data_IF_480561477098
#
_entry.id   IF_480561477098
#
_cell.length_a   1.000
_cell.length_b   1.000
_cell.length_c   1.000
_cell.angle_alpha   90.00
_cell.angle_beta   90.00
_cell.angle_gamma   90.00
#
_symmetry.space_group_name_H-M   'P 1'
#
loop_
_entity.id
_entity.type
_entity.pdbx_description
1 polymer ?
#
# COMPACT_ATOMS: atom_id res chain seq x y z
N UNK A 1 1.34 -6.00 -2.97
CA UNK A 1 0.67 -5.08 -3.60
C UNK A 1 -0.60 -5.49 -3.77
N UNK A 2 -1.19 -5.98 -4.54
CA UNK A 2 -2.57 -6.05 -4.54
C UNK A 2 -3.73 -6.80 -2.95
N UNK A 3 -2.97 -7.24 -1.99
CA UNK A 3 -3.21 -7.83 -1.05
C UNK A 3 -4.27 -6.64 0.05
N UNK A 4 -3.69 -5.85 -0.26
CA UNK A 4 -4.03 -4.34 0.80
C UNK A 4 -5.33 -3.35 0.20
N UNK A 5 -5.12 -3.55 -1.28
CA UNK A 5 -6.40 -3.02 -1.78
C UNK A 5 -7.46 -3.81 -2.24
N UNK A 6 -7.24 -4.62 -2.42
CA UNK A 6 -8.26 -6.43 -2.53
C UNK A 6 -8.58 -6.07 -1.18
N UNK A 7 -8.44 -6.40 0.16
CA UNK A 7 -9.10 -5.95 1.22
C UNK A 7 -9.49 -5.40 1.75
N UNK A 8 -8.78 -3.83 0.91
CA UNK A 8 -10.05 -2.93 1.61
C UNK A 8 -11.21 -2.86 0.20
N UNK A 9 -11.50 -3.49 -1.06
CA UNK A 9 -12.34 -3.41 -1.36
C UNK A 9 -13.49 -4.74 -1.27
N UNK A 10 -12.60 -5.44 -0.45
CA UNK A 10 -14.06 -6.99 0.58
C UNK A 10 -14.40 -6.15 1.55
N UNK A 11 -13.51 -5.18 2.31
CA UNK A 11 -14.10 -4.66 3.50
C UNK A 11 -15.38 -3.11 3.03
N UNK A 12 -14.96 -2.99 2.20
CA UNK A 12 -16.15 -1.88 1.62
C UNK A 12 -17.52 -2.69 1.16
N UNK A 13 -17.52 -4.05 0.41
CA UNK A 13 -18.25 -4.33 -0.07
C UNK A 13 -19.14 -5.21 0.82
N UNK A 14 -18.40 -5.84 2.25
CA UNK A 14 -18.73 -6.31 3.11
C UNK A 14 -19.68 -5.28 4.17
N UNK A 15 -18.89 -4.40 4.57
CA UNK A 15 -19.75 -3.59 5.11
C UNK A 15 -20.97 -2.74 4.55
N UNK A 16 -20.98 -2.62 2.98
CA UNK A 16 -22.44 -2.25 1.97
C UNK A 16 -23.35 -3.26 2.23
N UNK A 17 -22.90 -4.77 2.58
CA UNK A 17 -23.58 -5.63 2.47
C UNK A 17 -24.63 -5.44 4.15
N UNK A 18 -23.85 -5.66 4.68
CA UNK A 18 -23.87 -5.62 6.28
C UNK A 18 -24.95 -4.18 6.55
N UNK A 19 -24.45 -2.98 6.33
CA UNK A 19 -25.18 -2.19 6.32
C UNK A 19 -26.90 -2.14 5.50
N UNK A 20 -26.86 -2.93 5.24
CA UNK A 20 -28.42 -3.03 3.99
C UNK A 20 -28.76 -1.97 3.28
N UNK A 21 -28.27 -1.75 2.31
CA UNK A 21 -28.10 -0.56 1.39
C UNK A 21 -28.92 0.62 2.11
N UNK A 22 -28.00 0.79 2.61
CA UNK A 22 -27.86 2.64 3.87
C UNK A 22 -27.80 3.53 2.30
N UNK A 23 -28.22 4.26 1.67
CA UNK A 23 -28.60 5.10 0.69
C UNK A 23 -27.06 6.35 0.97
N UNK A 24 -26.49 6.68 1.56
CA UNK A 24 -25.69 7.10 2.39
C UNK A 24 -24.10 6.38 1.92
N UNK A 25 -23.78 5.39 1.77
CA UNK A 25 -22.62 5.18 1.14
C UNK A 25 -22.18 5.76 -0.50
N UNK A 26 -21.16 6.58 -0.54
CA UNK A 26 -20.66 7.08 -1.29
C UNK A 26 -21.34 8.69 -1.16
N UNK A 27 -21.56 9.25 -0.43
CA UNK A 27 -22.06 10.37 -0.23
C UNK A 27 -21.42 10.92 1.21
N UNK A 28 -20.29 10.25 1.79
CA UNK A 28 -19.52 10.71 2.98
C UNK A 28 -20.12 10.16 4.05
N UNK A 29 -20.43 8.65 4.01
CA UNK A 29 -20.28 7.61 5.45
C UNK A 29 -19.14 7.19 5.62
N UNK A 30 -18.84 7.88 6.78
CA UNK A 30 -17.52 7.37 7.73
C UNK A 30 -17.03 5.81 7.53
N UNK A 31 -18.43 4.97 7.76
CA UNK A 31 -18.36 3.57 7.57
C UNK A 31 -17.32 3.04 6.46
N UNK A 32 -18.00 3.53 5.38
CA UNK A 32 -16.90 3.12 3.70
C UNK A 32 -16.08 3.86 3.71
N UNK A 33 -15.31 4.92 4.63
CA UNK A 33 -13.76 4.80 4.53
C UNK A 33 -13.10 4.31 5.44
N UNK A 34 -13.45 4.11 6.77
CA UNK A 34 -13.01 3.73 8.13
C UNK A 34 -12.71 1.88 7.84
N UNK A 35 -13.50 1.71 7.18
CA UNK A 35 -13.23 0.21 7.41
C UNK A 35 -12.27 -0.39 6.31
N UNK A 36 -12.56 0.60 4.68
CA UNK A 36 -11.26 0.01 4.30
C UNK A 36 -9.99 0.71 4.37
N UNK A 37 -9.75 1.87 5.22
CA UNK A 37 -8.54 2.08 5.58
C UNK A 37 -7.70 1.19 6.61
N UNK A 38 -8.96 0.90 7.74
CA UNK A 38 -8.66 0.31 8.44
C UNK A 38 -8.08 -1.50 8.53
N UNK A 39 -8.42 -1.55 7.34
CA UNK A 39 -8.77 -3.13 6.75
C UNK A 39 -6.93 -3.29 5.56
N UNK A 40 -6.53 -1.74 5.18
CA UNK A 40 -5.44 -1.39 4.82
C UNK A 40 -4.18 -1.60 5.84
N UNK A 41 -4.11 -0.90 6.37
CA UNK A 41 -3.26 -0.73 7.69
C UNK A 41 -3.33 -1.82 8.11
N UNK A 42 -4.34 -2.57 8.70
CA UNK A 42 -4.21 -4.28 9.31
C UNK A 42 -2.92 -5.26 8.02
N UNK A 43 -3.84 -5.08 6.78
CA UNK A 43 -2.97 -6.12 6.02
C UNK A 43 -1.81 -5.21 5.88
N UNK A 44 -1.15 -4.33 5.78
CA UNK A 44 0.56 -3.55 5.49
C UNK A 44 1.14 -4.21 7.07
N UNK A 45 0.66 -4.01 7.78
CA UNK A 45 1.24 -4.89 9.40
C UNK A 45 1.35 -6.36 9.02
N UNK A 46 0.29 -7.21 8.23
CA UNK A 46 -0.08 -8.56 8.34
C UNK A 46 1.18 -8.96 7.63
N UNK A 47 1.64 -7.81 6.38
CA UNK A 47 2.48 -8.76 5.31
C UNK A 47 4.00 -8.84 6.10
N UNK A 48 4.06 -8.15 7.02
CA UNK A 48 6.02 -8.43 7.82
C UNK A 48 6.10 -9.45 8.51
N UNK A 49 4.39 -10.55 8.68
CA UNK A 49 4.76 -11.78 9.24
C UNK A 49 5.79 -12.63 8.40
N UNK A 50 5.09 -13.33 7.40
CA UNK A 50 5.66 -14.17 6.16
C UNK A 50 7.14 -13.41 6.05
N UNK A 51 7.62 -12.07 5.74
CA UNK A 51 8.59 -11.72 5.09
C UNK A 51 9.44 -11.85 6.36
N UNK A 52 9.35 -11.58 7.72
CA UNK A 52 10.14 -12.11 9.06
C UNK A 52 10.57 -13.37 9.34
N UNK A 53 9.66 -14.55 9.31
CA UNK A 53 8.77 -15.94 9.49
C UNK A 53 9.74 -16.72 8.62
N UNK A 54 9.43 -16.05 7.34
CA UNK A 54 10.01 -16.99 6.15
C UNK A 54 10.80 -16.81 5.00
N UNK A 55 10.95 -15.42 5.28
CA UNK A 55 11.89 -14.99 4.58
C UNK A 55 11.32 -14.59 2.95
N UNK A 56 9.94 -14.80 3.18
CA UNK A 56 9.27 -14.27 1.85
C UNK A 56 8.34 -12.83 1.76
N UNK A 57 8.36 -12.09 1.11
CA UNK A 57 7.80 -10.78 0.96
C UNK A 57 6.46 -10.88 0.50
N UNK A 58 5.48 -10.45 1.70
CA UNK A 58 3.82 -11.10 1.47
C UNK A 58 3.32 -9.70 0.97
N UNK A 59 4.04 -8.76 0.60
CA UNK A 59 3.48 -7.58 -0.42
C UNK A 59 4.68 -7.16 -1.35
N UNK A 60 4.54 -6.04 -2.06
CA UNK A 60 5.76 -5.14 -3.54
C UNK A 60 6.34 -3.72 -2.24
N UNK A 61 5.96 -3.37 -1.47
CA UNK A 61 6.47 -2.69 -0.38
C UNK A 61 7.39 -3.47 1.18
N UNK A 62 6.84 -4.38 1.33
CA UNK A 62 7.81 -5.77 2.15
C UNK A 62 9.02 -6.16 1.40
N UNK A 63 9.01 -6.63 -0.51
CA UNK A 63 9.84 -6.84 -1.40
C UNK A 63 11.00 -5.82 -0.93
N UNK A 64 11.02 -4.79 -1.13
CA UNK A 64 11.40 -3.37 -1.42
C UNK A 64 12.12 -3.42 0.03
N UNK A 65 11.18 -3.68 1.09
CA UNK A 65 12.26 -3.81 2.62
C UNK A 65 12.75 -4.99 2.48
N UNK A 66 13.06 -6.02 2.21
CA UNK A 66 13.51 -6.71 2.08
C UNK A 66 15.07 -6.77 1.66
N UNK A 67 14.89 -6.14 0.25
CA UNK A 67 16.05 -5.35 -0.40
C UNK A 67 16.98 -4.46 -0.08
N UNK A 68 16.22 -3.52 0.80
CA UNK A 68 16.69 -2.46 2.11
C UNK A 68 17.61 -3.56 2.82
N UNK A 69 17.20 -4.33 3.60
CA UNK A 69 17.38 -5.55 4.79
C UNK A 69 18.38 -5.88 4.11
N UNK A 70 18.52 -6.57 3.26
CA UNK A 70 19.96 -7.26 2.50
C UNK A 70 21.25 -6.41 2.48
N UNK A 71 20.88 -4.96 1.60
CA UNK A 71 22.01 -4.23 1.79
C UNK A 71 22.50 -3.62 2.99
N UNK A 72 21.84 -4.19 4.10
CA UNK A 72 22.59 -4.09 5.55
C UNK A 72 23.04 -5.65 5.68
N UNK A 73 23.48 -6.69 5.13
CA UNK A 73 23.57 -8.04 5.38
C UNK A 73 22.74 -8.93 6.51
N UNK A 74 21.57 -8.04 6.45
CA UNK A 74 20.40 -8.88 7.05
C UNK A 74 19.30 -9.29 6.09
N UNK A 75 19.66 -11.12 7.00
CA UNK A 75 18.59 -11.86 5.97
C UNK A 75 17.39 -11.99 6.76
N UNK A 76 15.88 -12.02 6.36
CA UNK A 76 15.09 -12.03 6.84
C UNK A 76 14.86 -13.37 6.84
N UNK A 77 13.99 -14.01 8.35
CA UNK A 77 13.96 -15.50 8.29
C UNK A 77 13.95 -15.53 9.68
N UNK A 78 13.49 -16.90 9.63
CA UNK A 78 13.68 -17.95 11.47
C UNK A 78 15.07 -17.27 12.14
N UNK A 79 16.16 -17.19 11.31
CA UNK A 79 17.14 -17.06 12.18
C UNK A 79 17.57 -15.65 12.67
N UNK A 80 16.92 -15.01 11.93
CA UNK A 80 16.95 -13.62 12.75
C UNK A 80 16.33 -12.97 13.80
N UNK A 81 15.36 -14.32 14.30
CA UNK A 81 14.75 -14.05 15.80
C UNK A 81 15.98 -14.69 16.51
N UNK A 82 17.04 -15.73 16.44
CA UNK A 82 18.04 -15.86 17.16
C UNK A 82 19.54 -15.11 16.96
N UNK A 83 19.73 -14.77 15.64
CA UNK A 83 20.93 -14.01 15.40
C UNK A 83 20.86 -12.47 16.21
N UNK A 84 19.72 -11.93 15.49
CA UNK A 84 19.49 -10.18 15.69
C UNK A 84 17.84 -10.08 16.34
N UNK A 85 18.11 -10.26 17.95
CA UNK A 85 16.49 -10.29 18.56
C UNK A 85 16.45 -8.82 18.95
N UNK A 86 17.33 -8.14 18.89
CA UNK A 86 17.20 -6.85 19.16
C UNK A 86 16.59 -6.37 18.32
N UNK A 87 16.69 -6.51 16.74
CA UNK A 87 16.16 -5.77 15.67
C UNK A 87 14.82 -6.39 15.45
N UNK A 88 14.71 -7.76 15.80
CA UNK A 88 13.13 -8.14 15.29
C UNK A 88 12.17 -7.55 16.59
N UNK A 89 12.55 -7.34 17.95
CA UNK A 89 11.53 -6.98 18.73
C UNK A 89 11.67 -5.44 18.87
N UNK A 90 12.82 -4.65 18.57
CA UNK A 90 12.67 -3.50 17.99
C UNK A 90 11.89 -2.80 16.74
N UNK A 91 11.74 -4.20 15.43
CA UNK A 91 10.56 -4.01 14.85
C UNK A 91 9.10 -3.63 15.02
N UNK A 92 9.25 -4.96 16.12
CA UNK A 92 8.25 -4.96 16.57
C UNK A 92 7.07 -3.93 17.66
N UNK A 93 8.28 -3.54 18.27
CA UNK A 93 7.80 -2.30 19.06
C UNK A 93 7.89 -0.99 17.94
N UNK A 94 8.57 -1.23 16.99
CA UNK A 94 8.41 0.17 16.27
C UNK A 94 6.88 0.28 15.67
N UNK A 95 6.66 -1.04 15.54
CA UNK A 95 5.18 -1.46 14.08
C UNK A 95 4.21 -0.93 15.51
N UNK A 96 4.01 -0.85 16.75
CA UNK A 96 3.71 -0.64 17.33
C UNK A 96 3.61 0.98 17.80
N UNK A 97 4.47 1.76 17.77
CA UNK A 97 4.93 3.07 18.00
C UNK A 97 4.47 4.14 16.41
N UNK A 98 4.65 3.11 15.77
CA UNK A 98 4.07 3.85 14.08
C UNK A 98 3.02 3.59 13.68
N UNK A 99 2.52 2.70 14.17
CA UNK A 99 0.50 3.07 14.48
C UNK A 99 0.02 3.97 15.10
N UNK A 100 0.53 4.03 16.26
CA UNK A 100 0.24 5.44 17.20
C UNK A 100 0.47 6.51 16.23
N UNK A 101 1.91 6.81 16.02
CA UNK A 101 2.15 7.88 15.06
C UNK A 101 1.20 7.88 13.88
N UNK A 102 1.29 7.35 13.48
CA UNK A 102 0.17 6.78 12.34
C UNK A 102 -1.17 7.40 12.38
N UNK A 103 -1.64 7.18 13.60
CA UNK A 103 -3.02 7.32 13.84
C UNK A 103 -3.01 8.77 14.36
N UNK A 104 -1.73 9.44 15.05
CA UNK A 104 -1.58 11.10 15.13
C UNK A 104 -1.56 11.98 13.94
N UNK A 105 -0.49 11.33 12.76
CA UNK A 105 -0.59 12.09 11.55
C UNK A 105 -1.92 11.55 10.79
N UNK A 106 -2.31 10.69 10.36
CA UNK A 106 -4.29 10.47 9.61
C UNK A 106 -5.30 11.77 10.28
N UNK A 107 -5.31 11.72 11.48
CA UNK A 107 -6.42 12.72 12.14
C UNK A 107 -5.97 14.54 11.43
N UNK A 108 -5.13 14.77 11.32
CA UNK A 108 -5.35 16.43 10.66
C UNK A 108 -4.58 15.95 9.23
N UNK A 109 -4.77 15.18 8.93
CA UNK A 109 -4.03 15.05 7.27
C UNK A 109 -5.18 14.54 6.08
N UNK A 110 -6.35 13.94 7.07
CA UNK A 110 -7.53 13.62 6.77
C UNK A 110 -8.31 14.98 5.87
N UNK A 111 -8.38 16.32 6.48
CA UNK A 111 -8.80 17.33 5.51
C UNK A 111 -8.02 17.57 4.27
N UNK A 112 -6.99 17.05 4.26
CA UNK A 112 -6.00 17.36 3.07
C UNK A 112 -6.58 16.08 2.03
N UNK A 113 -6.69 14.83 2.73
CA UNK A 113 -7.22 14.12 1.74
C UNK A 113 -8.24 14.28 0.84
N UNK A 114 -9.17 14.54 1.71
CA UNK A 114 -10.54 14.91 1.65
C UNK A 114 -11.00 15.75 0.01
N UNK A 115 -9.85 16.86 0.14
CA UNK A 115 -9.86 18.05 -0.73
C UNK A 115 -9.27 17.33 -1.72
N UNK A 116 -8.49 16.90 -1.77
CA UNK A 116 -7.62 16.11 -2.97
C UNK A 116 -8.60 15.05 -4.13
N UNK A 117 -9.40 14.20 -3.30
CA UNK A 117 -10.80 13.62 -4.21
C UNK A 117 -11.26 14.95 -4.81
N UNK A 118 -11.45 15.86 -4.29
CA UNK A 118 -12.53 16.97 -5.53
C UNK A 118 -11.39 17.55 -6.26
N UNK A 119 -10.02 16.96 -6.67
CA UNK A 119 -9.72 17.17 -7.91
C UNK A 119 -10.12 16.18 -8.91
N UNK A 120 -10.50 16.59 -10.08
CA UNK A 120 -10.39 16.62 -11.23
C UNK A 120 -10.23 15.26 -11.37
N UNK A 121 -10.37 14.00 -11.55
CA UNK A 121 -9.49 12.79 -12.24
C UNK A 121 -8.45 12.80 -13.63
N UNK A 122 -8.70 13.90 -14.59
CA UNK A 122 -8.26 13.92 -15.66
C UNK A 122 -6.90 14.99 -15.60
N UNK A 123 -6.38 15.57 -14.51
CA UNK A 123 -5.29 15.79 -14.09
C UNK A 123 -4.70 15.17 -13.23
N UNK A 124 -5.68 13.92 -12.23
CA UNK A 124 -4.89 13.77 -11.36
C UNK A 124 -3.96 12.10 -12.22
N UNK A 125 -4.45 11.55 -13.12
CA UNK A 125 -4.66 10.22 -14.05
C UNK A 125 -2.72 10.60 -14.85
N UNK A 126 -2.77 11.84 -15.62
CA UNK A 126 -1.58 11.98 -15.87
C UNK A 126 0.06 12.31 -15.23
N UNK A 127 -0.84 12.93 -13.69
CA UNK A 127 0.69 13.08 -12.82
C UNK A 127 0.92 11.70 -12.10
N UNK A 128 -0.32 10.73 -12.02
CA UNK A 128 0.22 9.54 -11.29
C UNK A 128 0.90 8.96 -12.37
N UNK A 129 0.53 8.87 -13.70
CA UNK A 129 1.36 8.31 -14.54
C UNK A 129 2.89 8.28 -14.86
N UNK A 130 3.23 9.91 -15.01
CA UNK A 130 4.29 10.38 -15.10
C UNK A 130 5.25 10.44 -13.48
N UNK A 131 4.95 10.31 -11.93
CA UNK A 131 5.41 9.85 -10.94
C UNK A 131 5.71 7.82 -11.35
N UNK A 132 4.78 7.56 -11.68
CA UNK A 132 4.94 5.82 -11.93
C UNK A 132 5.99 5.72 -12.49
N UNK A 133 5.77 5.94 -13.92
CA UNK A 133 7.15 6.19 -14.84
C UNK A 133 8.77 6.34 -14.90
N UNK A 134 8.62 7.70 -13.80
CA UNK A 134 10.16 7.94 -13.20
C UNK A 134 10.03 6.70 -12.42
N UNK A 135 9.31 6.44 -10.85
CA UNK A 135 9.39 5.66 -9.88
C UNK A 135 9.84 4.22 -11.15
N UNK A 136 8.96 3.88 -12.17
CA UNK A 136 9.97 2.15 -12.46
C UNK A 136 11.21 2.37 -13.31
N UNK A 137 11.54 3.96 -13.79
CA UNK A 137 12.75 3.97 -14.46
C UNK A 137 13.96 3.87 -13.18
N UNK A 138 13.49 4.30 -12.32
CA UNK A 138 14.26 4.19 -11.01
C UNK A 138 15.00 2.93 -10.12
N UNK A 139 14.08 1.93 -10.23
CA UNK A 139 14.23 0.41 -9.67
C UNK A 139 14.87 -0.42 -10.79
N UNK A 140 14.43 -0.40 -11.92
CA UNK A 140 14.76 -1.31 -12.79
C UNK A 140 16.95 -1.21 -13.41
N UNK A 141 16.65 -0.15 -13.94
CA UNK A 141 17.89 0.46 -14.58
C UNK A 141 18.00 -0.53 -16.40
N UNK A 142 16.83 -1.27 -16.55
CA UNK A 142 16.82 -1.85 -17.87
C UNK A 142 15.86 -0.91 -19.15
N UNK A 143 16.22 -0.50 -19.72
CA UNK A 143 15.52 -0.23 -20.90
C UNK A 143 14.33 -0.94 -21.45
N UNK A 144 14.37 -2.35 -21.35
CA UNK A 144 13.28 -3.27 -21.74
C UNK A 144 11.91 -2.79 -20.95
N UNK A 145 11.91 -2.61 -19.48
CA UNK A 145 11.01 -2.39 -18.33
C UNK A 145 10.17 -0.96 -18.53
N UNK A 146 11.35 -0.23 -19.26
CA UNK A 146 10.83 1.16 -19.72
C UNK A 146 9.98 1.17 -20.89
N UNK A 147 10.21 0.29 -21.56
CA UNK A 147 9.32 0.30 -22.94
C UNK A 147 8.21 -0.20 -22.77
N UNK A 148 7.94 -1.72 -21.90
CA UNK A 148 7.28 -2.40 -21.57
C UNK A 148 5.87 -1.75 -20.90
N UNK A 149 6.55 -0.51 -19.63
CA UNK A 149 5.48 0.26 -19.18
C UNK A 149 4.92 0.95 -19.75
N UNK A 150 5.80 2.02 -20.72
CA UNK A 150 5.09 2.98 -21.72
C UNK A 150 4.58 2.11 -23.03
N UNK A 151 4.70 0.61 -23.41
CA UNK A 151 3.49 0.16 -24.27
C UNK A 151 2.26 -0.31 -23.12
N UNK A 152 2.39 -0.71 -22.21
CA UNK A 152 1.33 -1.06 -21.73
C UNK A 152 0.13 0.20 -20.90
N UNK A 153 1.01 1.27 -20.83
CA UNK A 153 0.92 2.64 -20.39
C UNK A 153 -0.37 2.90 -21.56
N UNK A 154 0.15 2.73 -22.69
CA UNK A 154 -0.63 3.32 -24.09
C UNK A 154 -1.74 2.55 -24.14
N UNK A 155 -1.70 1.58 -24.25
CA UNK A 155 -2.72 0.23 -24.16
C UNK A 155 -3.90 0.26 -23.07
N UNK A 156 -3.14 0.79 -21.99
CA UNK A 156 -4.28 1.32 -20.66
C UNK A 156 -4.89 2.47 -21.05
N UNK A 157 -4.22 3.38 -21.81
CA UNK A 157 -5.01 4.63 -22.15
C UNK A 157 -6.51 4.44 -23.22
N UNK A 158 -5.93 3.40 -24.20
CA UNK A 158 -6.62 3.23 -25.50
C UNK A 158 -7.94 2.64 -25.14
N UNK A 159 -7.55 1.15 -24.01
CA UNK A 159 -8.68 0.58 -23.32
C UNK A 159 -9.93 1.32 -22.40
N UNK A 160 -9.12 2.55 -21.78
CA UNK A 160 -9.76 3.66 -20.95
C UNK A 160 -10.55 4.46 -21.71
N UNK A 161 -10.45 4.64 -23.51
CA UNK A 161 -11.04 5.67 -23.79
C UNK A 161 -12.12 5.26 -25.01
N UNK A 162 -12.20 3.89 -24.96
CA UNK A 162 -12.85 2.73 -25.21
C UNK A 162 -13.93 2.53 -24.54
#
# INVERSE_FOLDING_TARGET
GAGATIASAITYMTEKKLSGNSDSFGKGDIRGVAAPEAANNASACGSFIPMLTLGVPGSGTTAVMMGALTLYNITPGPAMFTEQPDIVWGLIAALLIANVMLLIMNIPLIGLFTRMLTIPLWFLVPAIAAVSAVGVYAVHSTTFDLVLMVALGVLGYILRIT
#
